data_IF_316652447774
#
_entry.id   IF_316652447774
#
_cell.length_a   1.000
_cell.length_b   1.000
_cell.length_c   1.000
_cell.angle_alpha   90.00
_cell.angle_beta   90.00
_cell.angle_gamma   90.00
#
_symmetry.space_group_name_H-M   'P 1'
#
loop_
_entity.id
_entity.type
_entity.pdbx_description
1 polymer ?
#
# COMPACT_ATOMS: atom_id res chain seq x y z
N UNK A 1 -5.82 11.18 -5.44
CA UNK A 1 -7.49 10.14 -5.28
C UNK A 1 -7.82 10.16 -4.14
N UNK A 2 -7.07 10.40 -2.45
CA UNK A 2 -7.54 9.87 -1.15
C UNK A 2 -7.74 8.84 -0.54
N UNK A 3 -6.85 7.92 -1.11
CA UNK A 3 -6.96 6.14 -0.45
C UNK A 3 -6.34 6.73 1.27
N UNK A 4 -5.06 6.96 2.01
CA UNK A 4 -5.41 7.24 3.05
C UNK A 4 -6.38 8.16 4.06
N UNK A 5 -7.28 9.25 3.11
CA UNK A 5 -8.21 9.74 3.78
C UNK A 5 -9.37 8.77 4.11
N UNK A 6 -9.92 7.53 2.97
CA UNK A 6 -10.65 6.40 2.93
C UNK A 6 -10.59 5.33 4.41
N UNK A 7 -9.10 5.07 4.21
CA UNK A 7 -8.56 4.22 4.97
C UNK A 7 -8.35 5.00 6.67
N UNK A 8 -8.10 6.00 6.73
CA UNK A 8 -8.43 6.50 8.04
C UNK A 8 -9.50 6.72 8.59
N UNK A 9 -10.54 7.32 7.84
CA UNK A 9 -12.12 6.60 8.16
C UNK A 9 -12.40 4.97 8.55
N UNK A 10 -12.11 4.38 7.22
CA UNK A 10 -12.37 2.99 7.59
C UNK A 10 -12.06 2.15 8.81
N UNK A 11 -10.54 3.04 9.26
CA UNK A 11 -10.05 1.99 10.49
C UNK A 11 -10.21 3.13 11.42
N UNK A 12 -11.61 4.41 11.42
CA UNK A 12 -12.01 4.96 12.86
C UNK A 12 -13.50 4.41 13.41
N UNK A 13 -13.65 3.48 12.76
CA UNK A 13 -15.03 2.92 13.16
C UNK A 13 -14.66 1.42 14.01
N UNK A 14 -14.89 0.96 15.38
CA UNK A 14 -14.91 0.03 16.04
C UNK A 14 -15.21 -1.27 15.56
N UNK A 15 -16.36 -0.97 14.39
CA UNK A 15 -16.56 -2.56 13.68
C UNK A 15 -15.81 -2.99 12.55
N UNK A 16 -14.63 -2.35 12.40
CA UNK A 16 -13.81 -2.95 11.53
C UNK A 16 -13.05 -3.92 11.76
N UNK A 17 -13.10 -5.02 11.25
CA UNK A 17 -12.70 -6.13 11.36
C UNK A 17 -11.32 -6.57 10.46
N UNK A 18 -10.76 -5.82 9.75
CA UNK A 18 -9.74 -5.12 8.54
C UNK A 18 -8.69 -5.20 9.14
N UNK A 19 -7.37 -5.90 8.90
CA UNK A 19 -6.07 -5.86 9.62
C UNK A 19 -5.10 -4.98 8.24
N UNK A 20 -4.52 -3.77 8.62
CA UNK A 20 -3.85 -3.34 7.76
C UNK A 20 -2.53 -3.44 7.49
N UNK A 21 -2.54 -4.10 6.00
CA UNK A 21 -0.58 -4.33 5.85
C UNK A 21 -0.41 -3.04 5.31
N UNK A 22 0.69 -2.79 6.12
CA UNK A 22 1.82 -1.19 6.16
C UNK A 22 2.86 -1.79 5.64
N UNK A 23 2.64 -1.23 4.20
CA UNK A 23 3.43 -1.14 2.86
C UNK A 23 5.22 -0.51 2.98
N UNK A 24 6.23 -1.03 2.61
CA UNK A 24 7.57 -0.11 2.36
C UNK A 24 7.42 0.47 1.30
N UNK A 25 8.51 1.62 1.68
CA UNK A 25 8.91 2.31 0.62
C UNK A 25 10.62 2.81 0.95
N UNK A 26 10.83 3.20 -0.22
CA UNK A 26 12.32 4.14 -0.09
C UNK A 26 12.26 5.99 -0.50
N UNK A 27 10.81 5.68 -0.45
CA UNK A 27 10.54 7.14 -0.19
C UNK A 27 10.95 7.86 1.01
N UNK A 28 11.35 8.97 0.61
CA UNK A 28 11.49 9.45 2.47
C UNK A 28 10.11 10.05 2.90
N UNK A 29 10.21 9.92 4.17
CA UNK A 29 8.76 10.59 5.00
C UNK A 29 8.28 12.03 4.48
N UNK A 30 7.22 12.28 4.46
CA UNK A 30 6.78 13.81 4.10
C UNK A 30 6.46 13.92 6.01
N UNK A 31 6.09 15.49 5.85
CA UNK A 31 5.81 15.81 7.29
C UNK A 31 4.65 15.22 7.38
N UNK A 32 4.35 15.09 9.28
CA UNK A 32 3.37 14.24 9.42
C UNK A 32 3.10 12.39 9.50
N UNK A 33 4.02 12.05 8.67
CA UNK A 33 4.26 10.66 8.12
C UNK A 33 4.84 10.02 9.15
N UNK A 34 4.34 9.09 9.66
CA UNK A 34 5.27 8.05 11.03
C UNK A 34 5.91 6.77 10.35
N UNK A 35 7.07 6.37 10.76
CA UNK A 35 7.64 5.06 10.29
C UNK A 35 6.40 3.90 11.21
N UNK A 36 6.63 3.04 10.57
CA UNK A 36 6.08 1.92 11.10
C UNK A 36 4.38 2.13 11.33
N UNK A 37 3.62 3.21 10.73
CA UNK A 37 2.07 3.89 11.20
C UNK A 37 2.12 3.81 9.82
N UNK A 38 2.40 4.94 8.93
CA UNK A 38 1.95 5.14 7.52
C UNK A 38 2.87 4.14 6.23
N UNK A 39 4.29 3.96 6.47
CA UNK A 39 4.43 3.04 5.38
C UNK A 39 6.09 2.52 6.57
N UNK A 40 6.67 1.22 5.97
CA UNK A 40 7.90 1.13 6.60
C UNK A 40 9.09 1.72 5.80
N UNK A 41 9.81 2.92 6.58
CA UNK A 41 10.80 3.97 5.40
C UNK A 41 11.71 3.00 5.42
N UNK A 42 12.77 2.95 4.36
CA UNK A 42 13.85 1.78 4.27
C UNK A 42 14.68 2.27 3.51
N UNK A 43 16.22 2.31 3.22
CA UNK A 43 16.97 2.51 2.32
C UNK A 43 16.73 1.50 1.03
N UNK A 44 17.36 2.39 0.16
CA UNK A 44 16.87 1.42 -1.08
C UNK A 44 17.75 -0.14 -1.22
N UNK A 45 18.73 -0.10 -0.60
CA UNK A 45 19.42 -1.37 -0.80
C UNK A 45 18.87 -2.44 0.06
N UNK A 46 18.27 -1.69 1.17
CA UNK A 46 17.11 -2.97 1.85
C UNK A 46 16.08 -3.26 1.18
N UNK A 47 15.25 -2.17 0.41
CA UNK A 47 14.38 -2.66 -0.47
C UNK A 47 14.89 -3.79 -1.15
N UNK A 48 15.99 -3.87 -1.85
CA UNK A 48 16.44 -4.64 -3.04
C UNK A 48 16.68 -5.56 -2.65
N UNK A 49 17.19 -6.01 -1.01
CA UNK A 49 17.37 -7.47 -0.11
C UNK A 49 16.02 -7.96 -0.38
N UNK A 50 15.26 -7.22 0.46
CA UNK A 50 13.75 -7.99 0.66
C UNK A 50 12.97 -8.44 -0.78
N UNK A 51 13.89 -7.69 -2.27
CA UNK A 51 13.37 -8.22 -3.21
C UNK A 51 13.77 -9.95 -3.85
N UNK A 52 15.09 -9.88 -3.27
CA UNK A 52 16.12 -11.03 -3.76
C UNK A 52 15.96 -11.95 -2.84
N UNK A 53 15.20 -11.85 -0.91
CA UNK A 53 14.72 -12.77 -0.21
C UNK A 53 13.19 -13.10 -0.69
N UNK A 54 12.89 -12.34 -1.76
CA UNK A 54 11.49 -12.68 -1.83
C UNK A 54 10.42 -12.74 -0.27
N UNK A 55 10.40 -11.10 -0.10
CA UNK A 55 9.80 -11.11 1.40
C UNK A 55 8.83 -9.62 0.96
N UNK A 56 8.32 -9.72 -0.45
CA UNK A 56 7.33 -8.99 -1.06
C UNK A 56 6.29 -9.81 -2.06
N UNK A 57 5.41 -9.37 -1.32
CA UNK A 57 4.31 -10.56 -2.15
C UNK A 57 3.59 -9.36 -3.55
N UNK A 58 4.07 -7.96 -3.92
CA UNK A 58 3.95 -7.25 -4.66
C UNK A 58 5.50 -5.94 -4.43
N UNK A 59 5.95 -5.51 -5.74
CA UNK A 59 6.83 -4.39 -5.42
C UNK A 59 6.55 -3.89 -6.78
N UNK A 60 6.68 -1.96 -6.99
CA UNK A 60 6.54 -1.72 -8.11
C UNK A 60 7.74 -0.11 -7.80
N UNK A 61 8.29 0.16 -8.89
CA UNK A 61 9.20 1.60 -8.55
C UNK A 61 8.43 2.80 -9.04
N UNK A 62 7.83 3.04 -8.51
CA UNK A 62 7.03 4.95 -8.87
C UNK A 62 8.19 6.17 -8.59
N UNK A 63 8.22 6.39 -10.11
CA UNK A 63 9.29 7.82 -9.58
C UNK A 63 10.63 7.98 -9.02
N UNK A 64 11.15 6.67 -9.21
CA UNK A 64 11.86 6.46 -8.74
C UNK A 64 12.43 5.76 -7.00
N UNK A 65 11.40 5.80 -6.64
CA UNK A 65 10.89 5.23 -5.17
C UNK A 65 10.23 3.67 -5.39
N UNK A 66 10.76 2.54 -4.73
CA UNK A 66 10.00 1.80 -4.60
C UNK A 66 9.41 1.32 -3.69
N UNK A 67 8.04 0.94 -3.68
CA UNK A 67 7.09 0.54 -2.62
C UNK A 67 6.29 -0.96 -2.88
N UNK A 68 6.37 -1.55 -1.95
CA UNK A 68 5.91 -3.12 -1.89
C UNK A 68 5.47 -3.52 -0.87
N UNK A 69 4.61 -4.68 -0.49
CA UNK A 69 3.85 -5.17 0.57
C UNK A 69 4.63 -6.30 1.20
N UNK A 70 5.08 -6.48 2.86
CA UNK A 70 5.78 -7.34 3.31
C UNK A 70 4.65 -8.45 3.01
N UNK A 71 4.97 -9.73 2.42
CA UNK A 71 4.45 -11.00 2.05
C UNK A 71 4.35 -11.66 3.48
N UNK A 72 5.00 -11.59 4.80
CA UNK A 72 5.01 -12.56 5.66
C UNK A 72 3.84 -11.88 6.64
N UNK A 73 3.58 -10.36 6.63
CA UNK A 73 2.09 -9.69 7.58
C UNK A 73 1.31 -10.16 6.32
N UNK A 74 0.61 -10.57 5.56
CA UNK A 74 -0.29 -10.77 4.84
C UNK A 74 -0.33 -12.29 5.16
N UNK A 75 0.35 -13.37 5.04
CA UNK A 75 0.41 -14.37 4.98
C UNK A 75 -0.27 -14.79 6.89
N UNK A 76 0.89 -14.31 7.46
CA UNK A 76 0.03 -14.55 9.08
C UNK A 76 -1.43 -14.58 9.01
N UNK A 77 -1.66 -13.02 8.62
CA UNK A 77 -3.07 -12.69 9.12
C UNK A 77 -4.22 -13.56 8.30
N UNK A 78 -3.96 -14.15 7.32
CA UNK A 78 -4.77 -14.87 6.48
C UNK A 78 -4.72 -15.96 7.11
N UNK A 79 -3.62 -16.59 7.48
CA UNK A 79 -3.59 -18.08 8.21
C UNK A 79 -4.38 -17.90 9.27
N UNK A 80 -4.33 -16.59 10.34
CA UNK A 80 -5.34 -16.33 11.17
C UNK A 80 -6.68 -16.30 11.13
N UNK A 81 -7.45 -16.43 9.89
CA UNK A 81 -8.66 -16.46 9.53
C UNK A 81 -9.48 -14.60 9.25
N UNK A 82 -8.22 -13.72 9.63
CA UNK A 82 -8.41 -12.46 9.38
C UNK A 82 -8.44 -11.57 7.99
N UNK A 83 -9.17 -11.01 7.53
CA UNK A 83 -9.18 -10.55 6.39
C UNK A 83 -7.85 -8.90 6.24
N UNK A 84 -7.35 -9.29 5.26
CA UNK A 84 -6.30 -7.83 5.08
C UNK A 84 -6.70 -6.66 4.06
N UNK A 85 -6.13 -5.94 4.77
CA UNK A 85 -6.73 -4.10 3.60
C UNK A 85 -5.14 -3.85 3.45
N UNK A 86 -5.32 -4.04 1.65
CA UNK A 86 -4.06 -3.30 1.75
C UNK A 86 -4.20 -2.22 0.55
N UNK A 87 -3.54 -1.10 0.64
CA UNK A 87 -3.76 0.29 -0.11
C UNK A 87 -2.26 0.50 -0.89
N UNK A 88 -2.15 0.33 -1.81
CA UNK A 88 -1.43 -0.55 -3.25
C UNK A 88 -1.31 0.51 -4.36
N UNK A 89 -0.51 0.91 -5.02
CA UNK A 89 -0.11 1.36 -6.69
C UNK A 89 -1.16 0.53 -7.69
N UNK A 90 -1.65 1.14 -8.41
CA UNK A 90 -2.18 -0.17 -9.77
C UNK A 90 -1.20 -0.71 -10.15
N UNK A 91 -0.06 -0.77 -10.02
CA UNK A 91 0.89 -1.79 -10.67
C UNK A 91 0.84 -2.54 -9.23
N UNK A 92 1.03 -2.40 -8.30
CA UNK A 92 1.33 -3.28 -7.51
C UNK A 92 -0.38 -4.06 -7.35
N UNK A 93 -1.52 -3.24 -7.39
CA UNK A 93 -3.02 -4.27 -7.85
C UNK A 93 -2.92 -5.29 -8.57
N UNK A 94 -2.45 -4.87 -9.64
CA UNK A 94 -2.28 -5.58 -11.17
C UNK A 94 -1.52 -7.15 -10.62
N UNK A 95 -0.29 -6.92 -9.93
CA UNK A 95 0.38 -8.03 -8.93
C UNK A 95 -0.20 -8.81 -8.12
N UNK A 96 -1.19 -8.12 -7.52
CA UNK A 96 -2.31 -9.10 -6.73
C UNK A 96 -2.80 -9.36 -7.20
N UNK A 97 -3.81 -8.94 -7.96
CA UNK A 97 -4.85 -9.98 -8.66
C UNK A 97 -4.22 -10.78 -9.62
N UNK A 98 -2.98 -10.91 -9.99
CA UNK A 98 -2.28 -12.75 -10.30
C UNK A 98 -2.63 -13.61 -9.54
N UNK A 99 -1.52 -13.04 -7.80
CA UNK A 99 -1.68 -13.74 -7.21
C UNK A 99 -2.84 -14.19 -6.64
N UNK A 100 -3.60 -13.80 -6.11
CA UNK A 100 -4.37 -13.87 -5.51
C UNK A 100 -6.77 -12.68 -6.23
N UNK A 101 -6.36 -13.95 -7.62
CA UNK A 101 -7.55 -13.17 -8.13
C UNK A 101 -8.82 -13.63 -7.62
N UNK A 102 -8.80 -13.78 -6.40
CA UNK A 102 -10.14 -14.20 -5.65
C UNK A 102 -10.76 -13.21 -4.44
N UNK A 103 -9.31 -12.02 -4.35
CA UNK A 103 -9.56 -11.07 -3.47
C UNK A 103 -10.26 -9.45 -4.05
N UNK A 104 -10.70 -9.11 -3.12
CA UNK A 104 -11.71 -7.67 -3.82
C UNK A 104 -10.68 -6.56 -4.01
N UNK A 105 -10.90 -6.00 -4.95
CA UNK A 105 -10.64 -5.20 -5.82
C UNK A 105 -10.90 -3.72 -6.07
N UNK A 106 -10.92 -2.73 -5.11
CA UNK A 106 -11.33 -1.03 -5.17
C UNK A 106 -10.44 -0.55 -5.75
N UNK A 107 -11.07 0.39 -7.06
CA UNK A 107 -10.31 1.62 -7.35
C UNK A 107 -11.07 2.55 -7.12
N UNK A 108 -10.15 3.44 -6.62
CA UNK A 108 -10.37 4.93 -6.27
C UNK A 108 -10.55 5.80 -7.16
N UNK A 109 -11.24 5.99 -7.90
CA UNK A 109 -11.26 7.21 -9.18
C UNK A 109 -11.38 8.51 -8.43
N UNK A 110 -10.68 9.76 -9.48
CA UNK A 110 -10.75 10.91 -8.80
C UNK A 110 -11.97 11.20 -9.28
N UNK A 111 -12.48 12.39 -9.00
CA UNK A 111 -14.08 12.99 -9.21
C UNK A 111 -13.71 13.30 -10.58
N UNK A 112 -13.09 13.70 -11.33
CA UNK A 112 -12.22 14.16 -12.74
C UNK A 112 -11.13 13.98 -12.75
N UNK A 113 -10.41 13.79 -14.15
CA UNK A 113 -9.35 13.82 -15.02
C UNK A 113 -8.96 15.64 -14.44
N UNK A 114 -9.60 16.39 -14.89
CA UNK A 114 -9.45 18.02 -14.45
C UNK A 114 -8.91 18.38 -13.27
N UNK A 115 -9.64 17.62 -11.94
CA UNK A 115 -9.17 17.93 -10.90
C UNK A 115 -8.08 16.65 -10.46
N UNK A 116 -7.71 15.70 -10.79
CA UNK A 116 -6.57 15.10 -10.77
C UNK A 116 -5.20 15.89 -11.22
N UNK A 117 -5.65 16.99 -12.02
CA UNK A 117 -4.50 17.38 -12.93
C UNK A 117 -3.99 18.11 -11.84
N UNK A 118 -5.02 19.18 -11.18
CA UNK A 118 -5.02 20.22 -10.46
C UNK A 118 -4.31 19.82 -9.10
N UNK A 119 -4.51 18.59 -8.47
CA UNK A 119 -3.96 18.41 -7.36
C UNK A 119 -2.32 17.51 -7.53
N UNK A 120 -1.97 17.67 -8.98
CA UNK A 120 -0.92 17.22 -9.39
C UNK A 120 0.48 18.54 -9.53
N UNK A 121 -0.50 19.38 -10.28
CA UNK A 121 0.60 20.60 -10.58
C UNK A 121 0.58 21.54 -9.11
N UNK A 122 -0.27 21.60 -7.99
CA UNK A 122 -0.52 21.93 -6.85
C UNK A 122 0.65 21.43 -5.91
N UNK A 123 1.34 20.86 -6.05
CA UNK A 123 2.01 20.04 -4.99
C UNK A 123 3.46 20.45 -5.71
#
# INVERSE_FOLDING_TARGET
VGKGTVRKELFSHEDTRFQYSISVTTRKPREGEVDGVDYFFKEREEFEEMIRNEKLLEWAEFVGNYYGTPIDYVEKTLQEGKDVFLEIEVQGAIQVKKAFPEGVFIFLAPPSLSELKSRIVGR
#
